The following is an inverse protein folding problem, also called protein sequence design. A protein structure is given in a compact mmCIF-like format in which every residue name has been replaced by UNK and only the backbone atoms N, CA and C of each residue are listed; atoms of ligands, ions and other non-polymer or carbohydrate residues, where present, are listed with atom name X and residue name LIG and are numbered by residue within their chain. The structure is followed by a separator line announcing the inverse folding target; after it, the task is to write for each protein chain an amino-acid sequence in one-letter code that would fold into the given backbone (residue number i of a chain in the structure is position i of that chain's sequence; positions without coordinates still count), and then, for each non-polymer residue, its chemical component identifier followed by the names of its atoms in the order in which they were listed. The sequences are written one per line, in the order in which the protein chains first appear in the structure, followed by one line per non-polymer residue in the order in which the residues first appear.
data_IF_086544778172
#
_entry.id   IF_086544778172
#
_cell.length_a   1.000
_cell.length_b   1.000
_cell.length_c   1.000
_cell.angle_alpha   90.00
_cell.angle_beta   90.00
_cell.angle_gamma   90.00
#
_symmetry.space_group_name_H-M   'P 1'
#
loop_
_entity.id
_entity.type
_entity.pdbx_description
1 polymer ?
#
# COMPACT_ATOMS: atom_id res chain seq x y z
N UNK A 1 -20.66 6.19 6.83
CA UNK A 1 -19.56 6.89 7.96
C UNK A 1 -18.63 7.66 6.88
N UNK A 2 -18.28 8.21 7.05
CA UNK A 2 -16.90 9.50 5.98
C UNK A 2 -15.50 8.36 5.70
N UNK A 3 -15.59 7.51 5.03
CA UNK A 3 -14.15 7.00 4.30
C UNK A 3 -13.28 8.06 4.74
N UNK A 4 -11.75 7.06 6.03
CA UNK A 4 -11.61 8.12 6.97
C UNK A 4 -10.20 7.93 5.74
N UNK A 5 -10.29 8.46 4.71
CA UNK A 5 -9.07 9.20 3.38
C UNK A 5 -7.92 10.33 4.62
N UNK A 6 -7.11 9.45 5.28
CA UNK A 6 -6.13 10.25 5.87
C UNK A 6 -5.52 10.53 5.12
N UNK A 7 -5.38 12.39 4.45
CA UNK A 7 -4.36 12.89 3.75
C UNK A 7 -3.24 12.40 4.22
N UNK A 8 -2.00 11.99 3.06
CA UNK A 8 -0.97 11.52 3.68
C UNK A 8 0.30 12.72 4.16
N UNK A 9 0.17 12.66 5.44
CA UNK A 9 0.90 13.46 6.19
C UNK A 9 2.48 12.77 5.74
N UNK A 10 3.70 14.01 5.59
CA UNK A 10 4.54 13.67 5.48
C UNK A 10 5.31 12.27 5.91
N UNK A 11 4.96 12.04 7.43
CA UNK A 11 4.88 10.80 8.34
C UNK A 11 4.74 9.93 7.21
N UNK A 12 3.52 9.41 6.38
CA UNK A 12 2.79 8.32 5.77
C UNK A 12 4.07 7.80 4.46
N UNK A 13 4.15 9.28 3.94
CA UNK A 13 5.38 8.97 3.07
C UNK A 13 6.59 8.42 3.38
N UNK A 14 7.05 9.17 4.32
CA UNK A 14 8.05 8.86 5.02
C UNK A 14 8.38 7.50 5.83
N UNK A 15 7.27 6.70 6.03
CA UNK A 15 7.17 5.19 5.96
C UNK A 15 6.89 4.62 4.87
N UNK A 16 6.36 4.93 4.33
CA UNK A 16 5.88 4.25 3.02
C UNK A 16 7.22 4.05 2.08
N UNK A 17 7.99 5.40 2.08
CA UNK A 17 9.21 5.03 1.50
C UNK A 17 10.55 4.13 2.63
N UNK A 18 10.54 4.22 3.73
CA UNK A 18 11.29 3.45 4.60
C UNK A 18 10.64 2.02 4.24
N UNK A 19 9.39 1.45 4.21
CA UNK A 19 9.48 0.13 3.60
C UNK A 19 10.20 -0.51 2.48
N UNK A 20 9.62 0.78 1.25
CA UNK A 20 10.23 0.55 0.16
C UNK A 20 12.04 0.37 0.11
N UNK A 21 12.75 1.24 1.10
CA UNK A 21 14.14 1.04 1.32
C UNK A 21 14.57 -0.04 1.66
N UNK A 22 13.79 -0.53 2.75
CA UNK A 22 13.97 -2.02 3.32
C UNK A 22 14.14 -3.07 2.14
N UNK A 23 12.82 -2.78 1.59
CA UNK A 23 12.76 -3.98 0.52
C UNK A 23 13.85 -4.14 0.02
N UNK A 24 14.11 -3.03 -0.83
CA UNK A 24 15.42 -2.97 -1.85
C UNK A 24 16.82 -3.71 -1.34
N UNK A 25 16.87 -2.94 0.27
CA UNK A 25 17.97 -3.68 0.71
C UNK A 25 18.49 -5.55 1.10
N UNK A 26 16.92 -5.49 1.74
CA UNK A 26 16.76 -6.81 2.05
C UNK A 26 16.84 -8.09 1.30
N UNK A 27 15.93 -7.68 0.14
CA UNK A 27 15.40 -8.71 -1.36
C UNK A 27 15.47 -7.96 -2.57
N UNK A 28 17.31 -7.66 -2.88
CA UNK A 28 17.62 -7.37 -4.26
C UNK A 28 16.97 -7.62 -5.36
N UNK A 29 16.88 -9.01 -5.27
CA UNK A 29 16.67 -9.60 -6.52
C UNK A 29 15.64 -10.60 -6.29
N UNK A 30 14.56 -10.00 -5.15
CA UNK A 30 13.51 -11.12 -4.96
C UNK A 30 12.02 -10.69 -6.14
N UNK A 31 11.40 -11.18 -6.73
CA UNK A 31 10.76 -11.22 -7.64
C UNK A 31 9.52 -10.50 -6.91
N UNK A 32 8.77 -9.52 -8.16
CA UNK A 32 7.95 -8.59 -7.38
C UNK A 32 6.88 -9.77 -6.79
N UNK A 33 6.02 -10.27 -7.85
CA UNK A 33 4.92 -11.53 -7.01
C UNK A 33 5.41 -12.23 -5.86
N UNK A 34 6.15 -12.48 -5.75
CA UNK A 34 6.86 -13.08 -4.23
C UNK A 34 6.71 -11.99 -3.39
N UNK A 35 7.73 -10.77 -2.79
CA UNK A 35 7.55 -9.33 -2.68
C UNK A 35 5.87 -9.14 -1.98
N UNK A 36 5.70 -9.31 -3.30
CA UNK A 36 3.55 -8.59 -2.77
C UNK A 36 3.16 -9.99 -2.30
N UNK A 37 3.14 -11.24 -2.23
CA UNK A 37 2.76 -12.10 -1.26
C UNK A 37 3.29 -12.28 -0.08
N UNK A 38 4.20 -11.82 0.30
CA UNK A 38 4.92 -11.32 1.50
C UNK A 38 4.04 -10.37 2.20
N UNK A 39 4.13 -9.41 1.40
CA UNK A 39 3.51 -7.37 2.11
C UNK A 39 1.58 -8.11 2.29
N UNK A 40 1.29 -9.25 1.67
CA UNK A 40 -0.31 -9.45 1.94
C UNK A 40 -0.30 -10.06 3.00
N UNK A 41 0.07 -10.91 3.29
CA UNK A 41 0.68 -11.85 4.56
C UNK A 41 0.85 -11.07 6.04
N UNK A 42 1.75 -9.99 5.73
CA UNK A 42 1.78 -8.79 6.43
C UNK A 42 0.53 -7.95 6.80
N UNK A 43 -0.21 -7.60 5.66
CA UNK A 43 -0.94 -6.96 5.56
C UNK A 43 -2.46 -7.94 5.99
N UNK A 44 -2.89 -8.66 6.06
CA UNK A 44 -3.32 -9.81 7.10
C UNK A 44 -3.01 -9.67 8.53
N UNK A 45 -1.74 -10.25 8.98
CA UNK A 45 -1.29 -9.52 10.45
C UNK A 45 -1.94 -8.42 10.65
N UNK A 46 -1.55 -7.07 10.25
CA UNK A 46 -2.07 -5.97 10.74
C UNK A 46 -3.61 -5.72 10.42
N UNK A 47 -4.16 -6.25 10.13
CA UNK A 47 -5.76 -6.44 10.40
C UNK A 47 -6.55 -6.90 11.50
N UNK A 48 -5.52 -7.97 11.34
CA UNK A 48 -5.87 -8.93 12.93
C UNK A 48 -5.50 -8.16 13.57
N UNK A 49 -4.44 -6.93 13.75
CA UNK A 49 -4.02 -6.39 15.65
C UNK A 49 -5.67 -5.19 15.60
N UNK A 50 -6.56 -4.93 14.71
CA UNK A 50 -7.52 -3.63 14.61
C UNK A 50 -8.50 -3.90 15.65
N UNK A 51 -8.35 -3.31 16.87
CA UNK A 51 -9.08 -2.84 17.27
C UNK A 51 -11.00 -3.38 17.27
N UNK A 52 -11.40 -4.29 17.34
CA UNK A 52 -12.84 -4.76 17.03
C UNK A 52 -13.95 -4.13 17.60
N UNK A 53 -13.31 -3.25 18.53
CA UNK A 53 -14.27 -2.46 19.45
C UNK A 53 -14.61 -1.25 19.07
N UNK A 54 -13.57 -0.69 18.13
CA UNK A 54 -13.02 0.09 16.89
C UNK A 54 -13.32 0.46 15.78
N UNK A 55 -13.35 -0.88 15.02
CA UNK A 55 -13.40 -1.25 13.64
C UNK A 55 -14.02 -2.68 13.16
N UNK A 56 -15.48 -2.45 12.42
CA UNK A 56 -16.00 -3.80 12.07
C UNK A 56 -14.84 -4.47 10.84
N UNK A 57 -15.27 -5.58 10.88
CA UNK A 57 -14.41 -6.39 9.60
C UNK A 57 -14.54 -5.41 8.29
N UNK A 58 -16.22 -5.40 8.10
CA UNK A 58 -15.87 -4.84 6.82
C UNK A 58 -15.76 -3.65 6.44
N UNK A 59 -15.14 -2.64 7.75
CA UNK A 59 -14.27 -1.66 7.35
C UNK A 59 -13.38 -1.37 7.36
N UNK A 60 -12.64 -2.68 8.03
CA UNK A 60 -10.77 -3.14 8.44
C UNK A 60 -10.46 -3.22 6.19
N UNK A 61 -11.47 -4.04 5.97
CA UNK A 61 -11.70 -4.90 4.66
C UNK A 61 -11.66 -3.79 3.51
N UNK A 62 -12.60 -2.66 3.51
CA UNK A 62 -12.70 -1.65 2.75
C UNK A 62 -11.69 -0.71 2.35
N UNK A 63 -10.77 -0.27 4.14
CA UNK A 63 -10.02 0.47 3.87
C UNK A 63 -8.37 -0.46 3.04
N UNK A 64 -8.27 -1.95 3.21
CA UNK A 64 -7.63 -2.25 2.88
C UNK A 64 -7.67 -1.78 1.25
N UNK A 65 -9.15 -2.48 0.73
CA UNK A 65 -9.15 -2.01 -0.80
C UNK A 65 -9.25 -1.08 -1.26
N UNK A 66 -9.81 -0.11 -0.82
CA UNK A 66 -9.67 1.79 -1.21
C UNK A 66 -8.07 2.16 -1.51
N UNK A 67 -7.40 1.07 -0.18
CA UNK A 67 -5.40 1.94 -0.49
C UNK A 67 -4.63 1.10 -1.39
N UNK A 68 -5.50 -0.30 -2.02
CA UNK A 68 -5.40 -0.59 -2.87
C UNK A 68 -5.45 -0.36 -4.43
N UNK A 69 -6.42 0.00 -4.39
CA UNK A 69 -6.59 0.59 -5.56
C UNK A 69 -6.09 1.83 -6.00
N UNK A 70 -6.04 2.75 -4.93
CA UNK A 70 -5.58 4.06 -4.71
C UNK A 70 -3.89 4.05 -4.85
N UNK A 71 -2.67 2.97 -4.83
CA UNK A 71 -1.90 2.76 -4.74
C UNK A 71 -1.69 2.07 -6.05
N UNK A 72 -2.47 1.14 -6.94
CA UNK A 72 -2.41 1.16 -8.26
C UNK A 72 -2.45 1.94 -9.27
N UNK A 73 -3.39 3.34 -8.97
CA UNK A 73 -3.40 4.27 -10.01
C UNK A 73 -2.15 4.83 -9.75
N UNK A 74 -1.66 4.90 -8.69
CA UNK A 74 -0.43 5.93 -8.61
C UNK A 74 0.57 4.96 -9.90
N UNK A 75 0.73 4.15 -9.83
CA UNK A 75 2.05 3.45 -10.44
C UNK A 75 1.19 3.15 -11.73
N UNK A 76 0.17 3.37 -12.31
CA UNK A 76 -0.90 3.42 -13.78
C UNK A 76 -0.66 4.79 -14.49
N UNK A 77 -1.40 6.06 -13.61
CA UNK A 77 -0.54 7.07 -13.66
C UNK A 77 1.10 7.76 -14.32
N UNK A 78 1.53 6.81 -13.70
CA UNK A 78 3.01 7.35 -13.67
C UNK A 78 3.41 6.36 -14.83
N UNK A 79 3.26 5.22 -15.43
CA UNK A 79 3.59 4.02 -16.75
C UNK A 79 2.75 5.25 -17.56
N UNK A 80 1.77 5.96 -17.66
CA UNK A 80 1.35 6.48 -18.82
C UNK A 80 1.43 8.01 -18.64
N UNK A 81 2.49 8.29 -18.38
CA UNK A 81 2.86 9.79 -17.80
C UNK A 81 4.39 9.62 -18.08
N UNK A 82 5.17 8.41 -18.27
CA UNK A 82 6.27 7.83 -19.30
C UNK A 82 6.26 7.26 -20.33
N UNK A 83 5.18 6.75 -21.26
CA UNK A 83 4.57 6.74 -22.53
C UNK A 83 4.64 8.21 -23.20
N UNK A 84 4.20 9.13 -22.68
CA UNK A 84 3.86 10.46 -23.04
C UNK A 84 4.97 11.22 -23.56
N UNK A 85 6.06 10.70 -22.99
CA UNK A 85 7.59 11.00 -23.12
C UNK A 85 8.45 11.30 -24.62
N UNK A 86 7.93 10.56 -25.48
CA UNK A 86 8.46 10.04 -26.81
C UNK A 86 7.30 10.25 -28.00
N UNK A 87 7.28 11.09 -28.35
CA UNK A 87 6.44 11.05 -29.67
C UNK A 87 7.36 12.42 -30.69
#
# INVERSE_FOLDING_TARGET
MRTKFMDASRQHEDLRNGFIAAIREIAPDMPADEILAVVCVFVGQLVALQDQRRFSRESVMELVASNIEAGNRVVIDDLLKARGGNA
#
